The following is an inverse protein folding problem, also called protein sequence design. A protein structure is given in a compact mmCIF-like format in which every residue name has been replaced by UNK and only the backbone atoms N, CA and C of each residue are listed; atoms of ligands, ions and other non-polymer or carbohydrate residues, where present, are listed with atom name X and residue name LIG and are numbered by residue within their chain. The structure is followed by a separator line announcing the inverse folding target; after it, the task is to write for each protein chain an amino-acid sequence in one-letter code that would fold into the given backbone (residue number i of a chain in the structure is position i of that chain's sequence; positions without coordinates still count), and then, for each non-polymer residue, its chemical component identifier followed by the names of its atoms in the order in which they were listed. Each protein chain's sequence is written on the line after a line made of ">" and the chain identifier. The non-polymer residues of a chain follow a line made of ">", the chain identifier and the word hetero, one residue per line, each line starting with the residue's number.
data_IF_467652734634
#
_entry.id   IF_467652734634
#
_cell.length_a   1.000
_cell.length_b   1.000
_cell.length_c   1.000
_cell.angle_alpha   90.00
_cell.angle_beta   90.00
_cell.angle_gamma   90.00
#
_symmetry.space_group_name_H-M   'P 1'
#
loop_
_entity.id
_entity.type
_entity.pdbx_description
1 polymer ?
#
# COMPACT_ATOMS: atom_id res chain seq x y z
N UNK A 1 74.97 45.20 -40.56
CA UNK A 1 74.49 44.07 -41.48
C UNK A 1 74.89 44.06 -42.34
N UNK A 2 75.53 43.29 -43.07
CA UNK A 2 76.22 41.97 -42.97
C UNK A 2 76.82 41.39 -43.83
N UNK A 3 78.55 41.34 -43.99
CA UNK A 3 79.58 40.69 -44.36
C UNK A 3 79.33 38.88 -44.43
N UNK A 4 78.57 39.08 -42.88
CA UNK A 4 79.03 37.48 -43.15
C UNK A 4 78.22 36.31 -43.83
N UNK A 5 77.26 36.78 -44.89
CA UNK A 5 76.84 35.73 -45.89
C UNK A 5 77.53 35.46 -47.11
N UNK A 6 78.73 36.20 -47.59
CA UNK A 6 79.32 36.24 -48.18
C UNK A 6 80.49 35.02 -47.73
N UNK A 7 81.04 34.87 -46.62
CA UNK A 7 82.06 34.23 -45.92
C UNK A 7 81.23 32.67 -46.17
N UNK A 8 80.28 32.64 -45.93
CA UNK A 8 79.07 31.59 -45.65
C UNK A 8 78.79 31.02 -47.10
N UNK A 9 78.62 31.59 -48.38
CA UNK A 9 78.68 31.08 -49.57
C UNK A 9 79.89 30.78 -49.82
N UNK A 10 81.41 31.49 -49.48
CA UNK A 10 82.35 31.07 -49.85
C UNK A 10 82.92 29.31 -49.57
N UNK A 11 82.05 29.39 -47.98
CA UNK A 11 82.27 28.01 -47.39
C UNK A 11 81.91 26.67 -48.13
N UNK A 12 80.79 27.56 -48.38
CA UNK A 12 79.97 26.32 -49.27
C UNK A 12 80.54 26.17 -51.09
N UNK A 13 81.77 26.23 -51.41
CA UNK A 13 82.06 26.48 -52.66
C UNK A 13 81.65 27.35 -53.80
N UNK A 14 80.75 27.81 -53.72
CA UNK A 14 80.70 29.40 -54.48
C UNK A 14 81.12 30.46 -54.48
N UNK A 15 81.78 30.59 -56.07
CA UNK A 15 82.77 31.40 -56.35
C UNK A 15 82.56 32.85 -57.15
N UNK A 16 81.03 32.63 -57.99
CA UNK A 16 80.69 33.66 -59.06
C UNK A 16 79.39 34.37 -58.80
N UNK A 17 79.39 35.13 -58.99
CA UNK A 17 77.89 35.94 -58.74
C UNK A 17 77.28 35.47 -59.34
N UNK A 18 76.96 34.51 -60.78
CA UNK A 18 75.85 33.53 -61.02
C UNK A 18 75.14 32.50 -59.99
N UNK A 19 76.06 31.83 -59.50
CA UNK A 19 76.13 30.54 -58.98
C UNK A 19 75.24 31.17 -57.59
N UNK A 20 75.77 32.57 -56.70
CA UNK A 20 74.82 33.01 -55.90
C UNK A 20 73.19 33.74 -56.22
N UNK A 21 73.17 33.85 -57.33
CA UNK A 21 71.76 34.17 -57.78
C UNK A 21 70.83 33.04 -58.12
N UNK A 22 71.93 31.88 -58.08
CA UNK A 22 71.11 30.37 -57.97
C UNK A 22 70.91 30.10 -57.12
N UNK A 23 71.59 29.93 -56.35
CA UNK A 23 71.26 29.88 -54.70
C UNK A 23 70.18 30.69 -53.82
N UNK A 24 70.09 31.91 -54.09
CA UNK A 24 68.75 32.64 -54.21
C UNK A 24 67.36 32.57 -54.70
N UNK A 25 67.85 32.12 -55.94
CA UNK A 25 66.22 31.94 -56.45
C UNK A 25 65.69 30.24 -56.11
N UNK A 26 66.77 28.97 -55.51
CA UNK A 26 66.72 27.69 -54.75
C UNK A 26 66.17 28.19 -53.26
N UNK A 27 66.70 29.00 -52.78
CA UNK A 27 66.10 29.59 -51.61
C UNK A 27 64.72 30.36 -51.62
N UNK A 28 64.41 31.15 -52.54
CA UNK A 28 62.81 31.53 -52.78
C UNK A 28 61.87 30.62 -52.90
N UNK A 29 62.35 29.15 -53.70
CA UNK A 29 61.22 28.68 -54.47
C UNK A 29 61.53 27.71 -53.07
N UNK A 30 61.99 26.99 -52.78
CA UNK A 30 62.32 26.61 -51.43
C UNK A 30 61.35 27.01 -50.36
N UNK A 31 61.36 27.94 -49.95
CA UNK A 31 60.55 29.18 -49.23
C UNK A 31 59.06 29.24 -49.64
N UNK A 32 58.81 29.47 -51.19
CA UNK A 32 57.42 29.42 -51.34
C UNK A 32 56.63 28.09 -51.40
N UNK A 33 57.50 26.68 -51.40
CA UNK A 33 56.96 26.02 -51.36
C UNK A 33 56.86 24.88 -50.34
N UNK A 34 57.63 25.35 -49.12
CA UNK A 34 57.44 25.33 -48.05
C UNK A 34 56.55 25.97 -47.55
N UNK A 35 56.27 27.33 -47.41
CA UNK A 35 55.09 28.25 -46.96
C UNK A 35 53.78 26.82 -47.59
N UNK A 36 53.71 26.56 -48.71
CA UNK A 36 52.77 26.49 -49.33
C UNK A 36 52.20 24.66 -48.75
N UNK A 37 53.14 24.01 -48.81
CA UNK A 37 53.08 22.76 -48.20
C UNK A 37 52.54 22.91 -46.71
N UNK A 38 53.11 23.74 -45.68
CA UNK A 38 52.75 24.27 -44.77
C UNK A 38 51.66 24.73 -44.48
N UNK A 39 50.85 25.73 -45.05
CA UNK A 39 49.54 26.12 -45.18
C UNK A 39 48.94 25.15 -45.81
N UNK A 40 48.68 24.29 -46.53
CA UNK A 40 48.04 23.10 -46.99
C UNK A 40 48.18 21.74 -45.70
N UNK A 41 48.95 21.66 -45.44
CA UNK A 41 48.87 20.82 -43.80
C UNK A 41 48.28 21.26 -42.78
N UNK A 42 48.33 22.79 -42.48
CA UNK A 42 47.43 23.21 -41.41
C UNK A 42 45.83 23.84 -41.45
N UNK A 43 45.83 24.01 -43.16
CA UNK A 43 44.52 24.23 -43.52
C UNK A 43 43.56 22.38 -43.21
N UNK A 44 44.30 21.26 -43.90
CA UNK A 44 43.88 19.56 -43.90
C UNK A 44 43.89 19.63 -41.81
N UNK A 45 44.79 19.61 -41.25
CA UNK A 45 44.43 19.27 -40.25
C UNK A 45 43.71 20.52 -39.06
N UNK A 46 43.29 21.74 -39.96
CA UNK A 46 41.77 22.28 -39.08
C UNK A 46 40.65 22.06 -39.26
N UNK A 47 40.82 21.13 -40.70
CA UNK A 47 39.48 20.78 -41.32
C UNK A 47 38.94 19.18 -40.50
N UNK A 48 40.14 18.28 -40.16
CA UNK A 48 40.21 17.20 -39.65
C UNK A 48 39.20 17.74 -38.11
N UNK A 49 40.45 18.54 -37.61
CA UNK A 49 39.92 18.50 -36.18
C UNK A 49 38.24 19.29 -36.33
N UNK A 50 37.75 20.15 -36.97
CA UNK A 50 36.38 20.50 -36.97
C UNK A 50 35.52 19.05 -37.46
N UNK A 51 35.66 18.12 -38.40
CA UNK A 51 35.24 17.53 -38.76
C UNK A 51 34.96 16.70 -37.12
N UNK A 52 35.82 16.10 -36.45
CA UNK A 52 36.13 15.45 -34.84
C UNK A 52 35.56 15.74 -34.34
N UNK A 53 35.30 17.38 -34.08
CA UNK A 53 34.73 17.97 -33.36
C UNK A 53 32.98 17.88 -33.22
N UNK A 54 32.75 18.12 -34.25
CA UNK A 54 31.61 18.37 -34.96
C UNK A 54 30.79 16.73 -34.85
N UNK A 55 31.57 15.72 -35.31
CA UNK A 55 31.48 14.60 -34.56
C UNK A 55 30.94 14.24 -33.31
N UNK A 56 32.15 14.43 -32.87
CA UNK A 56 32.00 14.45 -31.14
C UNK A 56 30.61 15.07 -30.54
N UNK A 57 30.82 16.13 -30.94
CA UNK A 57 29.40 17.04 -30.64
C UNK A 57 28.04 16.77 -31.04
N UNK A 58 28.04 15.98 -32.25
CA UNK A 58 26.75 15.00 -32.65
C UNK A 58 26.77 13.52 -31.98
N UNK A 59 27.66 13.03 -31.42
CA UNK A 59 28.15 11.78 -30.87
C UNK A 59 26.84 12.11 -29.25
N UNK A 60 27.84 13.22 -28.50
CA UNK A 60 27.21 13.53 -27.03
C UNK A 60 25.70 14.12 -27.50
N UNK A 61 25.46 15.29 -28.27
CA UNK A 61 24.00 15.38 -28.31
C UNK A 61 22.78 14.01 -28.78
N UNK A 62 23.21 13.11 -29.66
CA UNK A 62 22.52 11.67 -29.58
C UNK A 62 22.31 10.79 -28.31
N UNK A 63 23.57 10.70 -27.67
CA UNK A 63 23.79 10.61 -26.60
C UNK A 63 22.56 10.74 -24.92
N UNK A 64 23.05 11.59 -25.30
CA UNK A 64 22.03 13.16 -24.22
C UNK A 64 20.46 12.62 -24.58
N UNK A 65 19.98 12.76 -25.98
CA UNK A 65 18.79 12.36 -26.20
C UNK A 65 18.14 11.06 -26.00
N UNK A 66 19.52 10.00 -26.05
CA UNK A 66 18.85 8.44 -25.70
C UNK A 66 18.69 8.03 -24.49
N UNK A 67 19.66 8.89 -23.23
CA UNK A 67 19.57 8.76 -21.58
C UNK A 67 18.54 9.64 -21.23
N UNK A 68 17.84 10.36 -22.24
CA UNK A 68 16.41 11.23 -21.90
C UNK A 68 15.25 10.20 -22.33
N UNK A 69 15.52 10.00 -23.55
CA UNK A 69 14.27 8.84 -23.82
C UNK A 69 14.33 7.62 -23.14
N UNK A 70 15.58 7.40 -22.46
CA UNK A 70 15.25 5.88 -21.60
C UNK A 70 14.58 6.72 -19.85
N UNK A 71 15.06 7.33 -19.36
CA UNK A 71 14.96 8.04 -18.58
C UNK A 71 12.84 8.11 -18.69
N UNK A 72 12.73 8.95 -19.75
CA UNK A 72 11.09 8.75 -19.32
C UNK A 72 10.36 7.50 -19.45
N UNK A 73 10.79 6.72 -20.53
CA UNK A 73 10.81 5.51 -20.64
C UNK A 73 10.39 4.67 -19.28
N UNK A 74 11.51 4.57 -18.38
CA UNK A 74 11.57 3.80 -17.18
C UNK A 74 10.90 5.36 -16.04
N UNK A 75 10.64 6.22 -16.35
CA UNK A 75 9.50 7.13 -15.51
C UNK A 75 8.06 6.63 -15.83
N UNK A 76 7.63 6.53 -16.63
CA UNK A 76 6.45 6.00 -17.51
C UNK A 76 5.88 4.89 -16.96
N UNK A 77 7.04 3.73 -17.00
CA UNK A 77 7.34 2.60 -16.82
C UNK A 77 7.03 2.50 -14.80
N UNK A 78 7.64 3.27 -14.29
CA UNK A 78 7.66 3.30 -12.83
C UNK A 78 5.77 3.90 -12.50
N UNK A 79 5.25 4.81 -13.07
CA UNK A 79 4.39 5.60 -12.76
C UNK A 79 2.99 5.03 -13.11
N UNK A 80 3.44 3.72 -14.17
CA UNK A 80 2.03 2.66 -14.60
C UNK A 80 2.37 1.73 -13.42
N UNK A 81 3.29 1.50 -13.14
CA UNK A 81 3.41 0.15 -11.88
C UNK A 81 2.65 0.67 -10.96
N UNK A 82 2.90 1.94 -10.26
CA UNK A 82 2.56 2.64 -8.83
C UNK A 82 1.25 2.88 -9.35
N UNK A 83 0.48 3.16 -10.49
CA UNK A 83 -0.85 3.25 -10.52
C UNK A 83 -1.32 1.60 -10.62
N UNK A 84 -1.16 1.00 -10.80
CA UNK A 84 -1.49 -0.58 -10.67
C UNK A 84 -1.24 -0.79 -8.89
N UNK A 85 -0.33 -0.86 -8.70
CA UNK A 85 -0.22 -1.70 -7.07
C UNK A 85 -1.48 -0.39 -6.36
N UNK A 86 -1.28 1.10 -6.61
CA UNK A 86 -2.32 1.76 -6.06
C UNK A 86 -3.91 1.36 -5.94
N UNK A 87 -4.10 0.73 -6.93
CA UNK A 87 -5.58 0.05 -7.60
C UNK A 87 -5.63 -1.21 -6.87
N UNK A 88 -4.89 -1.76 -7.36
CA UNK A 88 -4.94 -3.21 -6.04
C UNK A 88 -5.01 -3.28 -5.10
N UNK A 89 -4.39 -2.16 -4.51
CA UNK A 89 -4.68 -1.55 -2.86
C UNK A 89 -6.01 -1.15 -2.72
N UNK A 90 -6.33 -0.08 -3.59
CA UNK A 90 -7.46 0.52 -3.24
C UNK A 90 -8.78 -1.02 -3.45
N UNK A 91 -8.49 -1.85 -4.47
CA UNK A 91 -9.44 -2.90 -4.43
C UNK A 91 -10.04 -3.85 -3.32
N UNK A 92 -8.34 -4.23 -2.92
CA UNK A 92 -8.42 -5.02 -1.96
C UNK A 92 -8.86 -4.19 -0.86
N UNK A 93 -8.57 -2.93 -0.42
CA UNK A 93 -9.05 -2.68 1.08
C UNK A 93 -10.60 -2.09 0.76
N UNK A 94 -10.95 -1.50 -0.19
CA UNK A 94 -12.72 -1.80 -0.08
C UNK A 94 -12.97 -3.09 0.02
N UNK A 95 -12.69 -4.08 -0.54
CA UNK A 95 -13.40 -5.59 -0.36
C UNK A 95 -13.40 -5.61 1.03
N UNK A 96 -12.09 -5.40 1.89
CA UNK A 96 -11.62 -6.13 3.06
C UNK A 96 -12.79 -5.52 4.52
N UNK A 97 -12.86 -3.79 3.74
CA UNK A 97 -14.24 -3.26 4.25
C UNK A 97 -15.19 -3.69 4.25
N UNK A 98 -15.26 -3.64 2.83
CA UNK A 98 -17.30 -3.83 2.67
C UNK A 98 -17.23 -5.53 3.35
N UNK A 99 -16.50 -6.90 3.12
CA UNK A 99 -16.42 -7.90 4.09
C UNK A 99 -16.53 -7.90 5.74
N UNK A 100 -16.10 -6.54 6.25
CA UNK A 100 -16.01 -6.15 7.46
C UNK A 100 -17.19 -5.76 8.22
N UNK A 101 -17.85 -4.77 7.24
CA UNK A 101 -19.16 -4.07 7.19
C UNK A 101 -20.23 -5.16 7.08
N UNK A 102 -20.03 -6.05 6.30
CA UNK A 102 -21.03 -7.00 6.08
C UNK A 102 -21.08 -7.79 7.41
N UNK A 103 -20.14 -8.33 8.12
CA UNK A 103 -19.84 -9.11 8.79
C UNK A 103 -20.50 -8.48 10.33
N UNK A 104 -20.05 -7.63 10.61
CA UNK A 104 -20.39 -6.51 11.65
C UNK A 104 -21.87 -6.70 11.60
N UNK A 105 -22.53 -6.46 10.74
CA UNK A 105 -23.85 -6.44 10.46
C UNK A 105 -24.35 -7.24 11.12
N UNK A 106 -23.97 -8.48 10.29
CA UNK A 106 -24.96 -9.52 10.47
C UNK A 106 -24.81 -10.00 12.29
N UNK A 107 -23.67 -9.72 12.72
CA UNK A 107 -23.23 -10.15 14.01
C UNK A 107 -24.08 -9.17 14.63
N UNK A 108 -24.27 -8.06 14.61
CA UNK A 108 -25.40 -7.40 15.00
C UNK A 108 -26.77 -7.77 15.14
N UNK A 109 -27.00 -8.11 14.09
CA UNK A 109 -28.25 -8.71 14.04
C UNK A 109 -28.51 -9.79 14.77
N UNK A 110 -27.85 -10.69 14.57
CA UNK A 110 -28.21 -12.23 15.53
C UNK A 110 -27.97 -11.98 17.45
N UNK A 111 -27.41 -10.81 17.66
CA UNK A 111 -27.32 -10.20 18.84
C UNK A 111 -28.08 -9.82 19.33
N UNK A 112 -29.01 -9.00 18.28
CA UNK A 112 -30.39 -8.44 18.62
C UNK A 112 -31.21 -9.66 18.74
N UNK A 113 -31.48 -10.29 17.63
CA UNK A 113 -32.20 -11.61 17.88
C UNK A 113 -32.30 -12.05 19.23
N UNK A 114 -30.96 -12.64 19.26
CA UNK A 114 -30.67 -13.44 20.96
C UNK A 114 -31.12 -12.51 22.41
N UNK A 115 -30.81 -11.43 22.23
CA UNK A 115 -31.31 -10.76 23.10
C UNK A 115 -32.79 -11.11 23.34
N UNK A 116 -33.55 -10.53 22.06
CA UNK A 116 -34.84 -10.03 22.45
C UNK A 116 -35.96 -11.92 22.57
N UNK A 117 -35.08 -13.11 22.14
CA UNK A 117 -35.79 -14.53 22.58
C UNK A 117 -35.33 -14.69 23.97
N UNK A 118 -34.19 -14.55 24.53
CA UNK A 118 -33.72 -14.79 25.75
C UNK A 118 -34.54 -14.07 26.38
N UNK A 119 -34.62 -12.71 26.13
CA UNK A 119 -35.70 -11.57 27.08
C UNK A 119 -37.13 -12.67 26.88
N UNK A 120 -37.78 -13.04 26.03
CA UNK A 120 -39.16 -13.57 26.27
C UNK A 120 -39.02 -15.01 27.14
N UNK A 121 -38.20 -15.89 27.00
CA UNK A 121 -37.95 -16.99 27.45
C UNK A 121 -37.41 -16.74 29.00
N UNK A 122 -37.14 -15.59 29.17
CA UNK A 122 -36.58 -14.93 30.81
C UNK A 122 -37.41 -14.50 31.33
N UNK A 123 -38.56 -13.87 30.43
CA UNK A 123 -39.60 -12.87 31.04
C UNK A 123 -40.46 -13.15 32.45
N UNK A 124 -40.37 -12.79 32.96
CA UNK A 124 -41.01 -12.61 34.72
C UNK A 124 -42.54 -13.63 35.03
N UNK A 125 -43.05 -12.90 33.31
CA UNK A 125 -44.30 -13.16 33.39
C UNK A 125 -44.96 -13.54 31.74
N UNK A 126 -45.73 -14.57 31.78
CA UNK A 126 -46.01 -14.97 30.12
C UNK A 126 -47.76 -14.38 30.16
N UNK A 127 -47.38 -13.90 28.92
CA UNK A 127 -48.86 -13.58 28.83
C UNK A 127 -49.72 -14.32 28.20
N UNK A 128 -51.34 -14.40 28.54
CA UNK A 128 -52.14 -14.95 28.33
C UNK A 128 -52.15 -15.04 26.14
N UNK A 129 -52.14 -16.18 25.37
CA UNK A 129 -51.56 -16.28 24.13
C UNK A 129 -50.03 -16.14 23.69
N UNK A 130 -49.01 -16.14 24.81
CA UNK A 130 -47.66 -16.69 24.25
C UNK A 130 -48.06 -17.52 23.85
N UNK A 131 -46.59 -18.07 23.21
CA UNK A 131 -46.24 -19.25 22.33
C UNK A 131 -45.40 -20.21 23.98
N UNK A 132 -45.63 -21.35 24.55
CA UNK A 132 -45.02 -22.04 25.43
C UNK A 132 -43.69 -22.19 26.40
N UNK A 133 -43.51 -22.47 26.94
CA UNK A 133 -42.74 -21.74 27.82
C UNK A 133 -41.10 -22.21 26.82
N UNK A 134 -41.53 -23.81 26.78
CA UNK A 134 -40.83 -25.07 26.40
C UNK A 134 -40.11 -24.36 25.13
N UNK A 135 -41.05 -23.91 23.83
CA UNK A 135 -40.91 -23.24 22.95
C UNK A 135 -40.19 -21.99 22.80
N UNK A 136 -40.59 -21.43 23.95
CA UNK A 136 -39.46 -20.27 24.04
C UNK A 136 -37.87 -20.68 24.28
N UNK A 137 -37.83 -21.11 24.78
CA UNK A 137 -36.06 -22.03 25.35
C UNK A 137 -35.90 -22.91 24.35
N UNK A 138 -36.70 -23.28 23.37
CA UNK A 138 -35.90 -24.03 21.91
C UNK A 138 -35.54 -22.65 21.31
N UNK A 139 -35.98 -21.27 20.82
CA UNK A 139 -35.50 -20.66 20.11
C UNK A 139 -34.63 -19.64 20.63
N UNK A 140 -34.72 -19.32 22.19
CA UNK A 140 -33.94 -18.86 23.24
C UNK A 140 -31.86 -19.36 22.54
N UNK A 141 -32.18 -20.97 22.78
CA UNK A 141 -30.87 -21.70 22.42
C UNK A 141 -30.34 -21.65 21.17
N UNK A 142 -31.76 -22.11 20.17
CA UNK A 142 -31.14 -21.80 18.77
C UNK A 142 -30.41 -20.18 18.79
N UNK A 143 -31.31 -19.48 18.68
CA UNK A 143 -30.48 -18.20 18.32
C UNK A 143 -29.36 -17.72 19.12
N UNK A 144 -29.02 -17.87 20.43
CA UNK A 144 -28.09 -18.29 21.23
C UNK A 144 -26.58 -19.04 20.49
N UNK A 145 -26.72 -20.04 20.30
CA UNK A 145 -26.25 -20.97 19.29
C UNK A 145 -25.57 -20.09 17.99
N UNK A 146 -26.84 -19.86 16.85
CA UNK A 146 -26.56 -18.89 15.90
C UNK A 146 -25.80 -18.06 16.23
N UNK A 147 -25.70 -17.14 17.18
CA UNK A 147 -25.25 -16.07 17.09
C UNK A 147 -23.66 -16.34 18.03
N UNK A 148 -23.59 -17.62 18.57
CA UNK A 148 -22.54 -17.95 19.06
C UNK A 148 -21.19 -19.04 17.61
N UNK A 149 -21.73 -18.94 16.68
CA UNK A 149 -21.17 -19.96 15.66
C UNK A 149 -21.13 -19.03 14.44
N UNK A 150 -21.65 -18.12 14.66
CA UNK A 150 -21.08 -16.91 13.33
C UNK A 150 -20.18 -15.81 14.18
N UNK A 151 -19.93 -15.77 15.51
CA UNK A 151 -18.52 -14.78 15.91
C UNK A 151 -17.50 -15.81 15.78
N UNK A 152 -18.02 -16.83 16.28
CA UNK A 152 -16.54 -18.06 16.23
C UNK A 152 -16.31 -18.33 14.74
N UNK A 153 -17.01 -18.59 13.37
CA UNK A 153 -16.65 -18.40 12.69
C UNK A 153 -15.79 -17.28 11.77
N UNK A 154 -16.22 -16.04 12.77
CA UNK A 154 -15.82 -14.69 11.84
C UNK A 154 -14.63 -14.17 13.03
N UNK A 155 -14.10 -14.40 13.86
CA UNK A 155 -13.61 -13.95 15.20
C UNK A 155 -12.33 -13.08 14.42
N UNK A 156 -12.20 -13.53 13.33
CA UNK A 156 -10.93 -12.60 12.86
C UNK A 156 -11.08 -11.63 12.05
N UNK A 157 -12.33 -10.91 12.07
CA UNK A 157 -12.49 -9.77 12.01
C UNK A 157 -12.75 -8.81 12.90
N UNK A 158 -12.63 -8.71 14.19
CA UNK A 158 -12.50 -8.14 15.48
C UNK A 158 -11.48 -7.98 15.95
N UNK A 159 -11.70 -7.02 16.71
CA UNK A 159 -10.49 -6.75 18.20
C UNK A 159 -10.30 -7.82 19.04
N UNK A 160 -9.51 -7.73 19.99
CA UNK A 160 -8.94 -8.39 20.93
C UNK A 160 -10.38 -8.03 21.60
N UNK A 161 -10.11 -6.59 22.07
CA UNK A 161 -11.08 -6.17 22.94
C UNK A 161 -12.66 -6.28 22.73
N UNK A 162 -13.26 -6.40 21.49
CA UNK A 162 -14.77 -6.96 20.88
C UNK A 162 -14.94 -8.35 21.15
N UNK A 163 -13.70 -9.03 21.00
CA UNK A 163 -13.70 -10.44 20.92
C UNK A 163 -13.81 -10.95 22.57
N UNK A 164 -13.36 -10.07 23.54
CA UNK A 164 -13.49 -10.07 25.29
C UNK A 164 -14.82 -10.06 25.30
N UNK A 165 -15.36 -8.76 24.65
CA UNK A 165 -16.64 -8.45 25.12
C UNK A 165 -17.85 -9.59 24.61
N UNK A 166 -17.04 -10.23 23.76
CA UNK A 166 -18.28 -11.08 23.07
C UNK A 166 -18.66 -12.65 23.54
N UNK A 167 -17.27 -12.93 23.62
CA UNK A 167 -16.95 -14.46 24.66
C UNK A 167 -17.53 -14.32 26.39
N UNK A 168 -17.11 -13.36 26.85
CA UNK A 168 -17.85 -12.66 27.91
C UNK A 168 -19.86 -12.82 28.22
N UNK A 169 -20.22 -12.19 26.81
CA UNK A 169 -21.48 -12.44 27.00
C UNK A 169 -21.86 -13.85 26.66
N UNK A 170 -21.19 -14.76 25.46
CA UNK A 170 -22.16 -15.95 25.77
C UNK A 170 -21.89 -16.82 26.98
N UNK A 171 -20.61 -16.72 27.44
CA UNK A 171 -20.30 -17.78 28.47
C UNK A 171 -21.54 -17.30 29.62
N UNK A 172 -21.90 -16.14 30.17
CA UNK A 172 -22.89 -15.51 30.79
C UNK A 172 -24.53 -15.77 30.04
N UNK A 173 -24.53 -15.63 29.11
CA UNK A 173 -25.77 -16.40 28.48
C UNK A 173 -25.97 -18.03 28.70
N UNK A 174 -24.81 -18.93 28.11
CA UNK A 174 -24.68 -20.03 28.29
C UNK A 174 -24.84 -20.16 29.80
N UNK A 175 -24.33 -19.68 31.16
CA UNK A 175 -24.67 -19.56 32.44
C UNK A 175 -26.28 -19.36 32.67
N UNK A 176 -26.92 -18.13 32.29
CA UNK A 176 -28.05 -17.83 32.83
C UNK A 176 -28.85 -18.38 32.19
N UNK A 177 -29.36 -19.35 31.05
CA UNK A 177 -29.64 -20.31 30.48
C UNK A 177 -29.68 -21.20 30.90
N UNK A 178 -28.57 -22.09 31.69
CA UNK A 178 -28.95 -23.31 32.30
C UNK A 178 -29.24 -23.22 33.52
N UNK A 179 -28.98 -22.71 34.28
CA UNK A 179 -29.35 -22.02 35.54
C UNK A 179 -30.79 -21.78 35.82
N UNK A 180 -31.79 -20.89 34.53
CA UNK A 180 -33.12 -21.28 34.31
C UNK A 180 -34.16 -22.11 33.53
N UNK A 181 -33.00 -23.09 32.89
CA UNK A 181 -33.63 -24.53 32.48
C UNK A 181 -33.48 -25.26 33.99
N UNK A 182 -32.41 -25.05 34.92
CA UNK A 182 -32.47 -26.29 35.77
C UNK A 182 -33.59 -26.10 36.55
N UNK A 183 -34.50 -25.45 36.36
CA UNK A 183 -35.77 -24.92 37.51
C UNK A 183 -36.83 -25.74 36.74
N UNK A 184 -37.14 -26.63 37.75
CA UNK A 184 -38.34 -28.00 36.85
C UNK A 184 -39.68 -27.80 37.98
N UNK A 185 -40.26 -27.36 37.03
CA UNK A 185 -42.11 -27.40 37.39
C UNK A 185 -42.58 -28.63 38.27
N UNK A 186 -42.72 -28.73 39.77
CA UNK A 186 -42.82 -29.52 40.34
C UNK A 186 -42.40 -30.06 41.50
N UNK A 187 -41.36 -29.74 41.55
CA UNK A 187 -40.22 -29.83 42.77
C UNK A 187 -40.77 -29.30 44.18
N UNK A 188 -40.83 -30.05 45.47
CA UNK A 188 -41.45 -30.01 46.88
C UNK A 188 -40.86 -28.51 46.96
N UNK A 189 -39.90 -27.68 46.81
CA UNK A 189 -39.09 -26.88 47.14
C UNK A 189 -39.42 -25.96 46.72
N UNK A 190 -40.35 -25.05 46.15
CA UNK A 190 -40.94 -23.79 45.65
C UNK A 190 -40.54 -22.59 45.85
N UNK A 191 -40.16 -22.13 47.28
CA UNK A 191 -39.37 -21.09 47.82
C UNK A 191 -38.29 -20.64 46.91
N UNK A 192 -37.47 -22.18 47.43
CA UNK A 192 -35.74 -21.62 46.78
C UNK A 192 -35.69 -21.93 44.96
N UNK A 193 -37.03 -22.38 44.30
CA UNK A 193 -37.02 -22.24 42.81
C UNK A 193 -36.90 -20.70 42.98
N UNK A 194 -37.87 -20.56 43.06
CA UNK A 194 -38.27 -18.79 42.57
C UNK A 194 -37.36 -17.96 43.62
N UNK A 195 -36.49 -18.21 44.20
CA UNK A 195 -35.25 -17.32 44.61
C UNK A 195 -33.52 -17.66 43.75
N UNK A 196 -33.94 -19.09 43.17
CA UNK A 196 -33.09 -19.30 42.14
C UNK A 196 -33.34 -18.63 40.64
N UNK A 197 -34.63 -18.21 40.14
CA UNK A 197 -35.05 -17.92 39.13
C UNK A 197 -34.78 -16.03 39.64
N UNK A 198 -35.28 -15.64 40.57
CA UNK A 198 -34.77 -14.27 40.38
C UNK A 198 -33.05 -14.12 40.63
N UNK A 199 -32.53 -15.24 40.73
CA UNK A 199 -31.26 -14.70 40.62
C UNK A 199 -30.76 -14.80 39.57
N UNK A 200 -30.98 -15.56 38.64
CA UNK A 200 -30.76 -16.44 37.62
C UNK A 200 -31.14 -14.65 36.41
N UNK A 201 -32.34 -14.22 36.66
CA UNK A 201 -32.64 -13.26 35.95
C UNK A 201 -32.24 -12.04 36.24
N UNK A 202 -31.58 -11.42 37.45
CA UNK A 202 -31.08 -10.23 37.79
C UNK A 202 -29.55 -10.18 37.37
N UNK A 203 -29.17 -11.63 37.35
CA UNK A 203 -27.85 -11.48 36.73
C UNK A 203 -27.70 -11.34 35.04
N UNK A 204 -28.99 -12.19 34.61
CA UNK A 204 -29.04 -12.00 32.78
C UNK A 204 -29.44 -10.49 32.80
N UNK A 205 -30.23 -9.91 33.93
CA UNK A 205 -30.93 -8.34 33.33
C UNK A 205 -29.26 -7.41 33.70
N UNK A 206 -28.19 -7.63 34.31
CA UNK A 206 -27.08 -7.26 34.96
C UNK A 206 -26.02 -7.37 33.40
N UNK A 207 -26.33 -8.16 32.86
CA UNK A 207 -25.37 -8.51 31.75
C UNK A 207 -25.90 -7.69 30.52
N UNK A 208 -27.19 -7.86 30.31
CA UNK A 208 -28.39 -7.40 29.27
C UNK A 208 -27.50 -5.89 29.37
N UNK A 209 -27.99 -5.14 30.37
CA UNK A 209 -27.57 -3.61 30.33
C UNK A 209 -26.26 -3.09 30.81
N UNK A 210 -25.36 -3.64 30.67
CA UNK A 210 -24.06 -3.57 30.95
C UNK A 210 -23.36 -4.10 29.23
N UNK A 211 -23.27 -5.29 29.32
CA UNK A 211 -21.93 -5.84 28.26
C UNK A 211 -22.86 -5.71 27.05
N UNK A 212 -24.03 -6.18 26.92
CA UNK A 212 -24.74 -6.40 25.49
C UNK A 212 -24.99 -5.01 25.11
N UNK A 213 -25.28 -3.84 26.12
CA UNK A 213 -25.39 -2.22 25.26
C UNK A 213 -24.07 -1.73 24.85
N UNK A 214 -22.94 -2.29 25.67
CA UNK A 214 -21.53 -1.82 25.25
C UNK A 214 -21.53 -2.64 24.30
N UNK A 215 -21.19 -3.87 23.77
CA UNK A 215 -21.00 -4.78 22.24
C UNK A 215 -21.76 -3.85 21.67
N UNK A 216 -23.10 -3.56 21.65
CA UNK A 216 -24.16 -3.07 20.78
C UNK A 216 -23.60 -1.86 20.02
N UNK A 217 -23.16 -0.38 21.40
CA UNK A 217 -22.24 0.48 20.67
C UNK A 217 -20.75 0.40 20.36
N UNK A 218 -20.32 -0.66 20.38
CA UNK A 218 -19.05 -1.01 19.69
C UNK A 218 -19.05 -1.22 18.58
N UNK A 219 -19.64 -2.24 18.33
CA UNK A 219 -20.01 -2.74 16.61
C UNK A 219 -20.81 -1.78 15.96
N UNK A 220 -21.57 -0.85 16.48
CA UNK A 220 -22.02 0.24 15.54
C UNK A 220 -21.26 1.60 15.42
N UNK A 221 -20.26 1.64 16.57
CA UNK A 221 -19.01 2.54 16.22
C UNK A 221 -18.17 1.87 15.60
N UNK A 222 -17.73 0.56 15.16
CA UNK A 222 -17.12 0.08 14.60
C UNK A 222 -17.77 0.16 12.82
N UNK A 223 -19.27 0.09 12.87
CA UNK A 223 -19.77 -0.42 11.31
C UNK A 223 -19.16 1.16 11.09
N UNK A 224 -19.64 2.24 11.92
CA UNK A 224 -19.66 3.64 11.11
C UNK A 224 -18.61 4.20 10.81
N UNK A 225 -17.29 4.33 11.47
CA UNK A 225 -15.95 3.66 11.12
C UNK A 225 -15.58 3.15 9.64
N UNK A 226 -15.75 2.34 9.68
CA UNK A 226 -15.81 1.23 8.45
C UNK A 226 -16.37 1.98 7.03
N UNK A 227 -17.55 2.55 7.33
CA UNK A 227 -18.00 3.05 6.25
C UNK A 227 -17.89 4.52 6.29
N UNK A 228 -16.90 5.43 7.09
CA UNK A 228 -16.36 6.82 6.80
C UNK A 228 -17.41 7.57 7.57
N UNK A 229 -18.52 7.26 8.20
CA UNK A 229 -19.74 7.68 8.60
C UNK A 229 -19.62 8.19 9.97
N UNK A 230 -19.06 9.29 10.32
CA UNK A 230 -18.59 10.09 11.29
C UNK A 230 -19.97 10.66 11.98
#
# INVERSE_FOLDING_TARGET
>A
MDVKWIEFFTELGVTTAGQILVFIAIGFFGKKLFEFFFNASIEIKKAELNTELENFKQNLSSEAQNHKLELDKNLESHKSLLSQASQENQIRFSKLHSDRAEIVKNLYSKLVTMEKSMNSFMAPFQAAGDIPLEEKRRIAANDGNDFSDYFDSNEIFFNENTCSIINSINENFEKAFNEFTAISPGQPNAQNEILRMHKSMNAYYDILNKKVVELKSKLKADFRDTLGVK
#
